data_IF_448365340597
#
_entry.id   IF_448365340597
#
_cell.length_a   1.000
_cell.length_b   1.000
_cell.length_c   1.000
_cell.angle_alpha   90.00
_cell.angle_beta   90.00
_cell.angle_gamma   90.00
#
_symmetry.space_group_name_H-M   'P 1'
#
loop_
_entity.id
_entity.type
_entity.pdbx_description
1 polymer ?
#
# COMPACT_ATOMS: atom_id res chain seq x y z
N UNK A 1 21.66 4.24 33.30
CA UNK A 1 21.81 3.50 32.40
C UNK A 1 20.30 4.55 31.43
N UNK A 2 20.77 5.63 30.82
CA UNK A 2 19.88 6.28 29.93
C UNK A 2 18.92 5.50 29.14
N UNK A 3 17.78 5.80 28.67
CA UNK A 3 16.96 4.98 27.84
C UNK A 3 17.52 5.32 26.25
N UNK A 4 17.49 4.54 25.10
CA UNK A 4 17.92 4.58 24.32
C UNK A 4 16.92 5.10 23.40
N UNK A 5 16.35 6.37 23.27
CA UNK A 5 15.82 6.76 22.12
C UNK A 5 16.48 6.51 20.43
N UNK A 6 15.24 6.13 19.98
CA UNK A 6 16.17 5.83 18.62
C UNK A 6 15.85 6.57 17.60
N UNK A 7 16.09 7.17 16.96
CA UNK A 7 15.86 8.62 16.05
C UNK A 7 14.83 7.89 14.63
N UNK A 8 13.62 7.30 15.25
CA UNK A 8 12.60 7.28 13.91
C UNK A 8 11.04 7.86 14.16
N UNK A 9 11.33 8.94 14.82
CA UNK A 9 10.12 10.03 14.78
C UNK A 9 9.96 10.29 13.14
N UNK A 10 9.91 9.63 12.58
CA UNK A 10 9.44 9.91 11.03
C UNK A 10 7.74 10.22 11.30
N UNK A 11 7.82 11.62 10.77
CA UNK A 11 6.65 12.49 10.81
C UNK A 11 5.73 12.08 9.37
N UNK A 12 6.25 10.79 8.84
CA UNK A 12 4.97 9.99 8.08
C UNK A 12 3.57 10.33 8.53
N UNK A 13 2.71 10.32 7.35
CA UNK A 13 1.41 10.56 7.63
C UNK A 13 1.07 8.85 7.94
N UNK A 14 0.42 8.84 9.45
CA UNK A 14 -0.34 7.41 9.36
C UNK A 14 -0.98 7.12 8.55
N UNK A 15 -1.61 7.78 7.22
CA UNK A 15 -2.40 7.15 6.42
C UNK A 15 -1.89 5.85 5.75
N UNK A 16 -0.41 6.35 5.09
CA UNK A 16 -0.35 5.45 3.92
C UNK A 16 0.49 4.03 4.16
N UNK A 17 -0.66 3.11 4.92
CA UNK A 17 0.10 2.19 5.31
C UNK A 17 -1.40 0.99 5.93
N UNK A 18 -2.23 1.28 5.30
CA UNK A 18 -3.43 0.21 5.15
C UNK A 18 -3.27 -0.75 4.03
N UNK A 19 -2.76 -0.05 2.76
CA UNK A 19 -2.29 -0.63 2.08
C UNK A 19 -1.07 -1.45 1.69
N UNK A 20 -0.40 -1.53 2.65
CA UNK A 20 1.24 -1.61 2.76
C UNK A 20 0.84 -3.25 3.28
N UNK A 21 -0.19 -3.43 4.25
CA UNK A 21 -0.06 -5.10 4.49
C UNK A 21 -0.67 -5.25 4.11
N UNK A 22 -2.01 -4.47 3.07
CA UNK A 22 -2.73 -5.87 2.65
C UNK A 22 -1.74 -6.30 1.45
N UNK A 23 -1.28 -4.89 0.63
CA UNK A 23 -0.33 -5.66 -0.19
C UNK A 23 0.38 -6.48 -0.23
N UNK A 24 0.90 -6.19 0.95
CA UNK A 24 2.42 -7.40 1.67
C UNK A 24 1.72 -8.94 1.84
N UNK A 25 0.53 -8.93 2.22
CA UNK A 25 -0.06 -10.28 2.54
C UNK A 25 -0.08 -10.85 1.12
N UNK A 26 -1.27 -9.76 0.14
CA UNK A 26 -1.45 -10.31 -0.78
C UNK A 26 -0.72 -11.14 -1.87
N UNK A 27 0.61 -10.27 -1.73
CA UNK A 27 1.61 -10.53 -2.26
C UNK A 27 2.78 -12.00 -1.72
N UNK A 28 2.62 -12.14 -0.62
CA UNK A 28 3.11 -13.25 0.41
C UNK A 28 2.15 -14.52 -0.30
N UNK A 29 0.84 -14.60 -0.53
CA UNK A 29 -0.51 -14.84 -0.89
C UNK A 29 -0.02 -15.83 -1.92
N UNK A 30 0.45 -14.67 -3.58
CA UNK A 30 0.46 -14.96 -4.55
C UNK A 30 1.62 -16.06 -4.75
N UNK A 31 2.73 -15.41 -4.07
CA UNK A 31 4.17 -16.24 -4.30
C UNK A 31 4.40 -16.99 -3.23
N UNK A 32 3.69 -17.81 -2.39
CA UNK A 32 3.86 -19.01 -2.02
C UNK A 32 3.17 -19.65 -2.48
N UNK A 33 4.17 -21.06 -2.42
CA UNK A 33 3.59 -22.47 -3.05
C UNK A 33 3.12 -23.24 -2.29
N UNK A 34 3.29 -23.04 -0.59
CA UNK A 34 2.97 -24.04 0.60
C UNK A 34 2.33 -23.17 1.35
N UNK A 35 1.70 -23.70 2.26
CA UNK A 35 1.63 -23.09 3.37
C UNK A 35 2.30 -22.95 4.54
N UNK A 36 3.46 -23.56 4.41
CA UNK A 36 4.52 -23.34 5.07
C UNK A 36 5.43 -22.14 4.86
N UNK A 37 5.98 -21.92 3.60
CA UNK A 37 6.24 -20.62 3.33
C UNK A 37 5.58 -19.61 3.25
N UNK A 38 4.25 -19.57 2.86
CA UNK A 38 3.18 -18.53 3.73
C UNK A 38 3.37 -18.05 5.29
N UNK A 39 3.39 -18.85 6.00
CA UNK A 39 3.51 -18.54 6.98
C UNK A 39 4.59 -18.13 7.83
N UNK A 40 6.05 -18.51 6.89
CA UNK A 40 7.14 -17.63 7.06
C UNK A 40 7.19 -15.91 6.73
N UNK A 41 6.40 -15.88 5.64
CA UNK A 41 5.95 -14.91 5.15
C UNK A 41 5.35 -13.60 5.66
N UNK A 42 4.55 -14.52 6.08
CA UNK A 42 3.32 -13.81 7.52
C UNK A 42 4.50 -13.26 8.77
N UNK A 43 5.37 -14.32 9.12
CA UNK A 43 6.02 -13.93 10.15
C UNK A 43 7.13 -12.35 9.69
N UNK A 44 7.66 -13.17 8.87
CA UNK A 44 8.20 -11.87 8.65
C UNK A 44 7.96 -10.64 7.86
N UNK A 45 6.43 -10.83 7.74
CA UNK A 45 6.03 -9.37 7.52
C UNK A 45 5.77 -8.85 9.32
N UNK A 46 4.69 -9.55 9.94
CA UNK A 46 4.92 -9.10 11.55
C UNK A 46 5.88 -8.71 11.89
N UNK A 47 6.85 -9.26 11.96
CA UNK A 47 8.00 -8.74 12.61
C UNK A 47 8.62 -7.38 11.74
N UNK A 48 8.66 -7.36 10.75
CA UNK A 48 8.85 -6.29 9.86
C UNK A 48 8.20 -4.68 10.46
N UNK A 49 7.04 -4.88 10.25
CA UNK A 49 5.79 -3.83 10.86
C UNK A 49 6.30 -3.74 12.21
N UNK A 50 6.61 -4.70 13.14
CA UNK A 50 7.02 -4.34 14.60
C UNK A 50 8.22 -3.54 14.72
N UNK A 51 9.52 -3.88 14.10
CA UNK A 51 10.31 -3.22 13.45
C UNK A 51 10.35 -2.18 13.41
N UNK A 52 8.91 -1.36 12.47
CA UNK A 52 8.79 -0.14 11.70
C UNK A 52 7.92 0.31 13.29
N UNK A 53 7.63 0.00 14.46
CA UNK A 53 7.32 0.43 15.67
C UNK A 53 5.22 0.89 15.51
N UNK A 54 4.91 -0.66 14.55
CA UNK A 54 3.82 -0.67 14.55
C UNK A 54 3.23 -1.22 15.61
N UNK A 55 1.70 -0.83 17.18
CA UNK A 55 1.41 -1.90 17.64
C UNK A 55 1.17 -2.91 16.96
N UNK A 56 1.21 -4.11 17.90
CA UNK A 56 1.04 -5.49 17.59
C UNK A 56 -0.91 -5.33 17.27
N UNK A 57 -1.48 -4.80 18.30
CA UNK A 57 -3.12 -4.75 18.35
C UNK A 57 -3.24 -4.39 17.00
N UNK A 58 -2.80 -3.74 16.05
CA UNK A 58 -3.25 -2.74 15.12
C UNK A 58 -2.78 -3.57 13.83
N UNK A 59 -1.71 -4.42 14.21
CA UNK A 59 -0.78 -5.77 13.03
C UNK A 59 -2.44 -7.04 12.62
N UNK A 60 -2.30 -7.25 14.25
CA UNK A 60 -3.41 -8.18 14.35
C UNK A 60 -4.87 -7.72 13.56
N UNK A 61 -5.27 -6.64 14.14
CA UNK A 61 -6.56 -6.13 13.47
C UNK A 61 -6.53 -5.95 12.09
N UNK A 62 -5.39 -5.70 11.13
CA UNK A 62 -5.50 -5.52 9.72
C UNK A 62 -5.11 -6.53 9.36
N UNK A 63 -4.67 -8.01 9.95
CA UNK A 63 -4.51 -9.44 9.34
C UNK A 63 -5.98 -9.75 9.47
N UNK A 64 -6.88 -9.61 10.51
CA UNK A 64 -7.77 -10.18 10.75
C UNK A 64 -9.07 -9.63 9.47
N UNK A 65 -8.99 -8.20 9.56
CA UNK A 65 -9.42 -7.32 8.71
C UNK A 65 -9.06 -8.23 6.88
N UNK A 66 -8.07 -8.45 6.46
CA UNK A 66 -7.56 -9.14 5.61
C UNK A 66 -8.34 -10.09 5.43
N UNK A 67 -8.15 -10.80 6.23
CA UNK A 67 -8.70 -12.19 5.81
C UNK A 67 -9.90 -12.91 6.08
N UNK A 68 -10.82 -11.80 6.97
CA UNK A 68 -12.32 -12.10 6.76
C UNK A 68 -12.56 -11.43 5.42
N UNK A 69 -12.16 -11.18 4.60
CA UNK A 69 -12.37 -11.20 2.85
C UNK A 69 -12.51 -12.26 2.38
N UNK A 70 -11.85 -13.38 2.68
CA UNK A 70 -12.08 -14.57 2.13
C UNK A 70 -12.36 -16.01 3.20
N UNK A 71 -12.44 -16.03 3.75
CA UNK A 71 -12.55 -17.10 5.52
C UNK A 71 -14.02 -16.83 5.61
N UNK A 72 -14.94 -17.74 6.10
CA UNK A 72 -15.87 -17.59 6.58
C UNK A 72 -15.99 -17.15 8.03
N UNK A 73 -16.69 -16.26 8.48
CA UNK A 73 -16.70 -15.11 9.89
C UNK A 73 -17.03 -16.19 10.76
N UNK A 74 -17.63 -17.75 11.15
CA UNK A 74 -17.51 -18.35 11.87
C UNK A 74 -16.20 -18.87 12.42
N UNK A 75 -14.91 -19.29 11.83
CA UNK A 75 -14.09 -18.95 12.48
C UNK A 75 -13.59 -18.49 14.26
N UNK A 76 -13.73 -18.64 15.23
CA UNK A 76 -13.61 -18.30 16.02
C UNK A 76 -11.99 -17.36 16.11
N UNK A 77 -10.63 -17.56 15.24
CA UNK A 77 -9.64 -17.42 15.12
C UNK A 77 -9.82 -17.20 13.27
N UNK A 78 -9.77 -15.57 12.59
CA UNK A 78 -9.49 -15.38 11.51
C UNK A 78 -7.96 -15.22 11.12
N UNK A 79 -7.37 -16.75 11.53
CA UNK A 79 -5.97 -17.02 11.23
C UNK A 79 -6.27 -18.21 10.45
N UNK A 80 -5.32 -18.41 9.76
CA UNK A 80 -5.25 -19.46 8.71
C UNK A 80 -4.13 -20.48 9.15
N UNK A 81 -5.09 -21.42 9.36
CA UNK A 81 -4.37 -22.73 10.51
C UNK A 81 -4.32 -23.83 9.40
N UNK A 82 -5.14 -24.06 8.32
CA UNK A 82 -4.94 -25.16 7.96
C UNK A 82 -4.62 -25.08 6.24
N UNK A 83 -3.47 -26.40 5.30
CA UNK A 83 -3.55 -25.83 4.13
C UNK A 83 -4.35 -25.61 3.34
N UNK A 84 -5.69 -26.48 3.70
CA UNK A 84 -7.01 -26.49 3.23
C UNK A 84 -7.43 -25.00 2.92
N UNK A 85 -7.68 -24.57 3.81
CA UNK A 85 -7.66 -22.53 3.39
C UNK A 85 -7.02 -21.60 3.02
N UNK A 86 -5.53 -21.82 3.03
CA UNK A 86 -4.67 -21.31 2.42
C UNK A 86 -5.15 -21.36 0.70
N UNK A 87 -4.82 -22.99 0.34
CA UNK A 87 -5.25 -22.97 -0.90
C UNK A 87 -6.39 -22.46 -1.70
N UNK A 88 -7.44 -22.48 -0.95
CA UNK A 88 -9.10 -21.84 -1.07
C UNK A 88 -8.75 -20.39 -1.16
N UNK A 89 -8.14 -19.44 -0.34
CA UNK A 89 -7.75 -18.07 -0.36
C UNK A 89 -6.73 -18.11 -1.61
N UNK A 90 -5.41 -19.18 -1.68
CA UNK A 90 -4.32 -18.65 -2.77
C UNK A 90 -5.49 -18.69 -4.22
N UNK A 91 -6.24 -19.33 -4.61
CA UNK A 91 -7.25 -19.81 -5.63
C UNK A 91 -8.14 -18.59 -6.30
N UNK A 92 -8.13 -18.28 -5.12
CA UNK A 92 -9.09 -16.72 -5.07
C UNK A 92 -8.19 -15.72 -5.39
N UNK A 93 -6.88 -15.28 -4.89
CA UNK A 93 -6.47 -14.63 -5.18
C UNK A 93 -5.95 -14.74 -6.43
N UNK A 94 -5.36 -15.66 -6.88
CA UNK A 94 -4.39 -15.71 -8.29
C UNK A 94 -5.62 -15.31 -9.55
N UNK A 95 -7.09 -15.53 -9.19
CA UNK A 95 -7.93 -15.35 -9.86
C UNK A 95 -8.19 -13.52 -10.40
N UNK A 96 -7.68 -13.13 -8.91
CA UNK A 96 -7.79 -11.25 -8.82
C UNK A 96 -6.30 -10.55 -10.22
N UNK A 97 -7.61 -9.84 -10.80
CA UNK A 97 -6.07 -9.06 -11.46
C UNK A 97 -5.55 -8.45 -10.61
N UNK A 98 -4.18 -7.88 -11.16
CA UNK A 98 -3.66 -7.11 -10.28
C UNK A 98 -3.76 -5.26 -10.26
N UNK A 99 -3.70 -4.59 -9.68
CA UNK A 99 -3.62 -3.48 -10.29
C UNK A 99 -3.36 -2.51 -11.18
N UNK A 100 -2.44 -2.85 -11.77
CA UNK A 100 -1.48 -3.05 -13.06
C UNK A 100 -2.82 -3.72 -14.47
N UNK A 101 -2.74 -4.76 -14.29
CA UNK A 101 -3.81 -5.26 -14.55
C UNK A 101 -5.21 -5.28 -15.37
N UNK A 102 -5.96 -4.41 -13.86
CA UNK A 102 -7.18 -3.68 -14.14
C UNK A 102 -6.62 -2.00 -14.75
N UNK A 103 -5.58 -1.94 -14.01
CA UNK A 103 -5.56 -0.61 -15.37
C UNK A 103 -5.55 -0.75 -16.62
N UNK A 104 -4.98 -1.72 -17.13
CA UNK A 104 -4.71 -2.13 -18.53
C UNK A 104 -6.02 -2.31 -19.59
N UNK A 105 -7.20 -3.02 -18.25
CA UNK A 105 -8.27 -3.85 -18.98
C UNK A 105 -8.90 -2.75 -19.25
N UNK A 106 -9.26 -1.51 -18.36
CA UNK A 106 -9.72 -0.13 -18.07
C UNK A 106 -9.12 0.60 -18.92
N UNK A 107 -8.30 0.73 -19.48
CA UNK A 107 -7.47 1.60 -20.69
C UNK A 107 -8.00 1.09 -21.90
N UNK A 108 -7.58 -0.60 -22.32
CA UNK A 108 -8.03 -1.04 -23.45
C UNK A 108 -9.47 -1.08 -23.74
N UNK A 109 -10.67 -0.82 -22.53
CA UNK A 109 -12.04 -1.14 -22.77
C UNK A 109 -12.20 0.20 -23.31
N UNK A 110 -12.02 1.37 -22.80
CA UNK A 110 -12.03 3.10 -23.01
C UNK A 110 -11.76 3.20 -24.40
N UNK A 111 -10.50 2.78 -24.66
CA UNK A 111 -9.99 2.77 -26.41
C UNK A 111 -11.14 2.29 -27.25
N UNK A 112 -11.62 1.20 -26.48
CA UNK A 112 -12.56 0.55 -27.45
C UNK A 112 -14.27 1.18 -28.01
N UNK A 113 -14.09 2.18 -27.08
CA UNK A 113 -15.34 2.98 -26.70
C UNK A 113 -14.97 4.00 -27.61
N UNK A 114 -13.79 4.44 -27.80
CA UNK A 114 -13.95 5.56 -28.94
C UNK A 114 -13.76 5.73 -30.05
N UNK A 115 -13.52 3.79 -30.64
CA UNK A 115 -13.57 3.82 -31.77
C UNK A 115 -15.02 3.44 -32.93
N UNK A 116 -15.87 3.12 -31.84
CA UNK A 116 -16.85 3.28 -32.63
C UNK A 116 -17.85 3.84 -32.41
N UNK A 117 -17.64 5.52 -32.71
CA UNK A 117 -18.48 6.79 -33.27
C UNK A 117 -18.44 6.51 -34.45
N UNK A 118 -19.21 5.91 -35.44
CA UNK A 118 -18.91 5.84 -36.81
C UNK A 118 -20.13 7.07 -37.32
N UNK A 119 -19.14 7.53 -38.60
CA UNK A 119 -19.67 8.74 -39.29
C UNK A 119 -21.62 8.76 -39.45
N UNK A 120 -22.00 9.96 -38.20
CA UNK A 120 -22.96 10.55 -39.15
C UNK A 120 -22.45 12.00 -40.36
N UNK A 121 -23.13 11.86 -41.70
CA UNK A 121 -22.91 13.02 -42.18
C UNK A 121 -23.48 13.97 -42.12
N UNK A 122 -23.10 14.89 -41.18
CA UNK A 122 -23.36 15.94 -40.67
C UNK A 122 -22.69 16.97 -42.20
N UNK A 123 -22.98 18.00 -43.30
CA UNK A 123 -22.20 18.89 -43.91
C UNK A 123 -22.72 20.33 -42.93
N UNK A 124 -21.41 20.62 -42.72
CA UNK A 124 -21.33 21.97 -41.79
C UNK A 124 -19.74 22.16 -41.57
N UNK A 125 -19.67 23.86 -41.87
CA UNK A 125 -18.26 24.38 -42.61
C UNK A 125 -17.06 23.97 -41.74
N UNK A 126 -15.80 23.54 -42.49
CA UNK A 126 -14.48 23.88 -42.36
C UNK A 126 -14.11 24.71 -41.13
N UNK A 127 -14.13 24.53 -39.67
CA UNK A 127 -13.05 25.31 -39.27
C UNK A 127 -11.54 24.08 -39.00
N UNK A 128 -10.83 24.63 -40.06
CA UNK A 128 -9.06 23.67 -40.02
C UNK A 128 -8.45 24.08 -38.74
N UNK A 129 -8.96 23.02 -37.36
CA UNK A 129 -8.13 22.93 -37.05
C UNK A 129 -7.13 21.87 -37.32
N UNK A 130 -5.78 22.59 -36.95
CA UNK A 130 -4.46 22.42 -37.78
C UNK A 130 -3.93 21.21 -37.01
N UNK A 131 -4.44 20.04 -37.13
CA UNK A 131 -3.78 18.93 -36.86
C UNK A 131 -2.37 18.64 -37.45
N UNK A 132 -1.59 19.03 -36.20
CA UNK A 132 0.14 18.86 -36.48
C UNK A 132 0.15 17.36 -37.19
N UNK A 133 -0.13 16.54 -38.10
CA UNK A 133 0.72 15.57 -37.96
C UNK A 133 1.79 15.87 -37.55
N UNK A 134 2.05 15.35 -36.38
CA UNK A 134 3.36 15.28 -35.96
C UNK A 134 3.42 13.74 -36.28
N UNK A 135 4.04 13.72 -37.88
CA UNK A 135 5.10 12.60 -38.49
C UNK A 135 5.90 11.47 -37.60
N UNK A 136 5.01 10.50 -37.04
CA UNK A 136 5.72 9.48 -36.08
C UNK A 136 6.94 9.05 -37.13
N UNK A 137 8.01 9.87 -36.96
CA UNK A 137 9.33 9.30 -37.26
C UNK A 137 9.31 8.60 -35.99
N UNK A 138 9.00 6.70 -36.91
CA UNK A 138 9.39 5.43 -36.14
C UNK A 138 11.21 6.01 -35.47
N UNK A 139 11.25 6.90 -34.41
CA UNK A 139 11.92 7.05 -33.61
C UNK A 139 12.65 5.24 -33.45
N UNK A 140 13.18 4.56 -34.24
CA UNK A 140 13.73 3.36 -34.00
C UNK A 140 14.49 3.16 -32.09
N UNK A 141 13.47 2.67 -31.43
CA UNK A 141 13.90 3.11 -29.84
C UNK A 141 14.93 1.75 -29.54
N UNK A 142 15.76 1.90 -30.45
CA UNK A 142 17.21 1.27 -30.25
C UNK A 142 17.42 1.12 -29.16
N UNK A 143 17.91 0.42 -27.81
CA UNK A 143 18.72 0.52 -26.97
C UNK A 143 18.60 1.64 -26.15
N UNK A 144 17.72 1.68 -25.59
CA UNK A 144 17.56 2.76 -24.25
C UNK A 144 17.00 2.45 -23.14
N UNK A 145 18.08 2.29 -22.10
CA UNK A 145 17.25 1.95 -21.17
C UNK A 145 16.92 3.42 -20.00
N UNK A 146 15.59 3.71 -19.50
CA UNK A 146 15.21 4.49 -18.72
C UNK A 146 15.11 4.27 -17.52
N UNK A 147 16.00 5.28 -16.41
CA UNK A 147 15.50 5.02 -14.93
C UNK A 147 15.01 5.77 -14.25
N UNK A 148 13.81 6.38 -13.83
CA UNK A 148 13.41 7.20 -13.05
C UNK A 148 13.85 7.09 -11.33
N UNK A 149 14.16 7.73 -10.78
CA UNK A 149 14.48 8.09 -9.72
C UNK A 149 13.46 8.88 -8.70
N UNK A 150 12.82 8.98 -7.55
CA UNK A 150 12.39 9.85 -6.63
C UNK A 150 13.37 11.17 -5.97
N UNK A 151 13.76 12.29 -6.20
CA UNK A 151 14.95 13.06 -5.59
C UNK A 151 14.16 13.48 -4.23
N UNK A 152 15.55 13.20 -3.42
CA UNK A 152 16.08 13.83 -1.94
C UNK A 152 16.63 14.16 -2.27
N UNK A 153 16.78 15.47 -1.55
CA UNK A 153 18.33 16.46 -1.75
C UNK A 153 19.47 16.11 -1.39
N UNK A 154 19.40 14.78 -0.18
CA UNK A 154 20.96 14.10 0.25
C UNK A 154 21.27 13.20 -1.18
N UNK A 155 20.27 13.09 -2.22
CA UNK A 155 21.10 12.36 -3.67
C UNK A 155 21.20 13.39 -4.72
N UNK A 156 22.00 14.11 -4.37
CA UNK A 156 22.10 14.61 -5.67
C UNK A 156 22.95 14.35 -6.78
N UNK A 157 24.30 13.94 -5.81
CA UNK A 157 24.83 12.68 -6.62
C UNK A 157 24.53 10.79 -7.04
N UNK A 158 23.64 10.91 -6.82
CA UNK A 158 22.83 9.85 -6.83
C UNK A 158 22.87 9.57 -8.66
N UNK A 159 22.60 10.37 -9.77
CA UNK A 159 22.57 10.47 -10.49
C UNK A 159 24.09 10.12 -11.51
N UNK A 160 24.83 10.93 -11.30
CA UNK A 160 26.08 10.63 -11.62
C UNK A 160 26.74 9.28 -10.85
N UNK A 161 26.27 8.77 -9.62
CA UNK A 161 26.21 7.29 -8.47
C UNK A 161 25.82 6.43 -10.41
N UNK A 162 25.12 6.40 -9.99
CA UNK A 162 24.16 5.60 -11.33
C UNK A 162 24.93 5.19 -12.45
N UNK A 163 25.02 6.50 -13.11
CA UNK A 163 26.12 6.55 -14.34
C UNK A 163 27.26 5.34 -14.36
N UNK A 164 27.96 6.14 -13.30
CA UNK A 164 29.56 5.21 -13.00
C UNK A 164 29.46 3.76 -12.57
N UNK A 165 28.67 3.49 -12.18
CA UNK A 165 28.18 1.93 -11.56
C UNK A 165 27.76 1.50 -13.07
N UNK A 166 26.54 1.82 -14.36
CA UNK A 166 26.46 1.20 -14.87
C UNK A 166 27.59 1.04 -15.77
N UNK A 167 28.24 2.24 -16.08
CA UNK A 167 29.52 2.23 -16.87
C UNK A 167 30.47 1.50 -16.44
N UNK A 168 31.07 1.30 -15.15
CA UNK A 168 32.11 -0.07 -14.66
C UNK A 168 31.41 -1.47 -14.84
N UNK A 169 30.24 -1.45 -14.50
CA UNK A 169 29.43 -3.20 -14.56
C UNK A 169 29.40 -3.52 -15.91
N UNK A 170 28.65 -2.84 -16.98
CA UNK A 170 28.13 -3.17 -17.95
C UNK A 170 29.14 -2.99 -19.33
N UNK A 171 30.43 -2.24 -19.03
CA UNK A 171 31.23 -1.61 -20.20
C UNK A 171 31.45 -3.22 -20.95
N UNK A 172 31.74 -4.26 -20.54
CA UNK A 172 32.37 -5.09 -21.78
C UNK A 172 31.01 -6.28 -21.86
N UNK A 173 30.29 -6.11 -21.77
CA UNK A 173 28.83 -6.40 -22.12
C UNK A 173 28.28 -5.73 -22.97
N UNK A 174 26.87 -6.79 -23.84
CA UNK A 174 26.44 -5.78 -24.61
C UNK A 174 25.06 -4.91 -24.51
N UNK A 175 25.22 -4.74 -22.97
CA UNK A 175 24.29 -4.19 -22.64
C UNK A 175 25.02 -2.67 -22.26
N UNK A 176 26.56 -2.16 -22.71
CA UNK A 176 27.27 -0.98 -22.46
C UNK A 176 26.72 -0.26 -24.09
N UNK A 177 26.18 -1.09 -25.41
CA UNK A 177 25.13 -0.40 -26.26
C UNK A 177 24.08 0.27 -26.04
N UNK A 178 23.59 -0.28 -24.94
CA UNK A 178 22.21 0.99 -23.93
C UNK A 178 22.59 1.80 -23.44
N UNK A 179 22.07 3.24 -24.11
CA UNK A 179 22.23 4.25 -23.68
C UNK A 179 21.35 4.23 -22.46
N UNK A 180 21.89 4.20 -21.05
CA UNK A 180 21.19 4.78 -19.70
C UNK A 180 20.53 6.11 -19.88
N UNK A 181 19.49 6.58 -19.78
CA UNK A 181 18.91 7.68 -19.39
C UNK A 181 18.66 7.78 -17.75
N UNK A 182 18.68 8.25 -17.03
CA UNK A 182 18.67 8.56 -15.55
C UNK A 182 17.87 10.37 -15.33
N UNK A 183 16.62 9.86 -15.25
CA UNK A 183 15.76 10.97 -15.04
C UNK A 183 15.14 11.43 -13.52
N UNK A 184 15.46 12.40 -12.93
CA UNK A 184 14.05 12.62 -11.79
C UNK A 184 12.83 12.47 -12.18
N UNK A 185 12.26 12.02 -11.34
CA UNK A 185 10.63 12.22 -11.60
C UNK A 185 10.48 13.50 -10.37
N UNK A 186 10.64 14.54 -10.78
CA UNK A 186 9.73 15.77 -10.33
C UNK A 186 9.10 15.97 -9.99
N UNK A 187 8.12 15.08 -9.08
CA UNK A 187 6.47 15.10 -8.75
C UNK A 187 6.05 16.40 -8.14
N UNK A 188 5.81 17.66 -8.61
CA UNK A 188 5.44 18.69 -8.34
C UNK A 188 4.25 18.85 -7.67
N UNK A 189 3.29 17.16 -7.44
CA UNK A 189 2.13 17.36 -6.44
C UNK A 189 2.63 16.84 -4.80
N UNK A 190 3.79 15.92 -4.71
CA UNK A 190 4.33 15.27 -3.47
C UNK A 190 4.38 16.44 -2.34
N UNK A 191 4.59 17.98 -2.81
CA UNK A 191 4.91 18.83 -1.60
C UNK A 191 3.20 18.58 -1.29
N UNK A 192 2.27 18.94 -2.27
CA UNK A 192 0.65 18.98 -1.47
C UNK A 192 0.52 17.85 -1.15
N UNK A 193 0.83 16.56 -0.90
CA UNK A 193 0.29 15.44 -0.63
C UNK A 193 1.17 15.11 0.71
N UNK A 194 2.67 15.14 0.50
CA UNK A 194 3.27 15.60 2.03
C UNK A 194 2.76 16.79 2.67
N UNK A 195 2.28 17.48 2.58
CA UNK A 195 1.95 19.04 3.38
C UNK A 195 0.89 19.52 4.01
N UNK A 196 -0.26 18.62 3.25
CA UNK A 196 -1.88 18.74 3.62
C UNK A 196 -2.55 18.31 4.58
N UNK A 197 -1.98 17.15 5.06
CA UNK A 197 -2.74 16.05 6.32
C UNK A 197 -1.69 16.07 7.26
N UNK A 198 -1.77 16.59 8.30
CA UNK A 198 -1.52 16.22 9.38
C UNK A 198 -3.05 15.80 10.34
N UNK A 199 -2.22 14.83 11.02
CA UNK A 199 -3.77 13.97 11.50
C UNK A 199 -4.69 14.52 12.45
N UNK A 200 -5.81 14.74 12.68
CA UNK A 200 -6.94 15.50 13.88
C UNK A 200 -5.99 15.07 15.18
N UNK A 201 -5.84 16.04 15.71
CA UNK A 201 -5.22 15.83 16.91
C UNK A 201 -5.95 15.07 18.09
N UNK A 202 -7.01 14.85 17.45
CA UNK A 202 -7.82 13.54 18.93
C UNK A 202 -7.38 12.39 18.35
N UNK A 203 -6.71 11.93 17.37
CA UNK A 203 -6.20 10.63 16.67
C UNK A 203 -4.48 10.15 17.08
N UNK A 204 -4.23 11.50 17.97
CA UNK A 204 -2.61 11.48 18.35
C UNK A 204 -2.69 11.56 20.08
N UNK A 205 -3.66 11.97 20.78
CA UNK A 205 -4.33 11.33 22.11
C UNK A 205 -4.62 10.33 22.49
N UNK A 206 -3.82 9.64 23.03
CA UNK A 206 -4.38 7.74 23.54
C UNK A 206 -4.92 8.38 24.56
N UNK A 207 -6.29 8.04 24.66
CA UNK A 207 -7.33 8.23 25.14
C UNK A 207 -7.46 7.02 26.21
N UNK A 208 -7.01 7.73 27.96
CA UNK A 208 -6.87 6.40 28.79
C UNK A 208 -8.14 5.91 28.80
N UNK A 209 -7.98 4.54 28.58
CA UNK A 209 -9.09 3.39 28.95
C UNK A 209 -9.56 4.24 29.88
N UNK A 210 -11.27 4.54 30.00
CA UNK A 210 -11.94 4.95 31.52
C UNK A 210 -11.61 3.43 31.72
N UNK A 211 -11.31 3.11 32.57
CA UNK A 211 -11.34 2.41 33.53
C UNK A 211 -12.82 1.43 34.09
N UNK A 212 -12.82 0.56 33.70
CA UNK A 212 -14.33 0.51 34.26
C UNK A 212 -15.05 0.79 35.59
N UNK A 213 -15.94 1.55 35.75
CA UNK A 213 -16.39 2.25 36.84
C UNK A 213 -16.65 0.57 37.67
N UNK A 214 -15.80 0.11 38.42
CA UNK A 214 -16.18 -0.63 39.31
C UNK A 214 -17.35 0.40 40.72
N UNK A 215 -18.56 -0.88 39.79
CA UNK A 215 -20.14 -0.14 40.43
C UNK A 215 -19.37 -0.22 41.99
N UNK A 216 -19.64 0.16 42.65
CA UNK A 216 -19.67 0.42 44.28
C UNK A 216 -20.98 -0.84 44.31
N UNK A 217 -20.81 -1.77 44.77
CA UNK A 217 -21.58 -2.52 45.93
C UNK A 217 -22.36 -1.35 46.81
N UNK A 218 -23.60 -0.98 46.53
CA UNK A 218 -24.08 -0.39 47.82
C UNK A 218 -23.97 -1.37 49.46
N UNK A 219 -23.50 -0.99 50.29
CA UNK A 219 -23.71 -2.20 51.16
C UNK A 219 -24.37 -1.81 51.39
N UNK A 220 -25.67 -3.03 51.43
CA UNK A 220 -26.95 -3.58 51.83
C UNK A 220 -27.49 -2.20 53.26
N UNK A 221 -28.88 -2.19 52.69
CA UNK A 221 -29.10 -1.28 53.62
C UNK A 221 -29.59 -2.38 54.99
N UNK A 222 -29.01 -2.69 56.23
CA UNK A 222 -29.63 -2.85 57.83
C UNK A 222 -30.86 -2.26 57.88
N UNK A 223 -32.13 -3.42 58.24
CA UNK A 223 -33.10 -2.52 58.31
C UNK A 223 -33.19 -2.66 59.73
N UNK A 224 -32.85 -1.57 60.57
CA UNK A 224 -33.33 -1.23 62.09
C UNK A 224 -34.98 -1.10 62.54
N UNK A 225 -35.37 -2.29 62.52
CA UNK A 225 -36.65 -2.28 63.32
C UNK A 225 -37.04 -1.45 64.48
N UNK A 226 -37.30 -1.04 64.40
CA UNK A 226 -37.84 0.27 65.94
C UNK A 226 -38.66 -0.53 66.61
N UNK A 227 -38.48 -0.88 67.98
CA UNK A 227 -38.86 -2.00 68.80
C UNK A 227 -40.04 -0.12 69.89
N UNK A 228 -40.87 0.07 69.19
CA UNK A 228 -41.66 1.10 69.79
C UNK A 228 -42.94 1.15 69.33
N UNK A 229 -44.04 0.14 69.01
CA UNK A 229 -45.21 0.46 69.59
C UNK A 229 -45.86 -0.80 70.01
N UNK A 230 -46.34 -0.59 71.45
CA UNK A 230 -47.48 -0.87 72.36
C UNK A 230 -48.40 -0.47 71.79
#
# INVERSE_FOLDING_TARGET
AEPYVVPFISDHPRHTFVNVIQTSLTRALRNSSTFEIFNKERIYITLTLLYNGYPSSFIEKQFRNFFSEYINSSSFLPFIDNETQFVTMHNKILNLPTARQSQVSISAATADIDNDQTDEPQNEPTTTTTVQERNKKEHACGNKLIVHYTHEKRFQTFKSDIHQVYDNVFKDTPAADVKLIVGNKNRRPAKIELICKRPKQSLLINKPLKKPQRNRQQPPKENISDPTKK
#
